data_IF_423802561167
#
_entry.id   IF_423802561167
#
_cell.length_a   1.000
_cell.length_b   1.000
_cell.length_c   1.000
_cell.angle_alpha   90.00
_cell.angle_beta   90.00
_cell.angle_gamma   90.00
#
_symmetry.space_group_name_H-M   'P 1'
#
loop_
_entity.id
_entity.type
_entity.pdbx_description
1 polymer ?
#
# COMPACT_ATOMS: atom_id res chain seq x y z
N UNK A 1 5.85 -4.49 17.40
CA UNK A 1 4.12 -5.51 17.12
C UNK A 1 4.43 -6.53 17.57
N UNK A 2 4.97 -7.54 18.27
CA UNK A 2 5.03 -8.58 18.78
C UNK A 2 5.03 -9.99 17.92
N UNK A 3 3.82 -9.68 17.25
CA UNK A 3 2.73 -10.90 17.62
C UNK A 3 2.48 -10.90 16.12
N UNK A 4 2.70 -9.96 15.37
CA UNK A 4 2.56 -9.48 13.75
C UNK A 4 3.78 -10.27 12.77
N UNK A 5 3.43 -11.23 11.57
CA UNK A 5 4.36 -11.70 11.12
C UNK A 5 4.25 -11.11 9.46
N UNK A 6 5.51 -10.76 9.25
CA UNK A 6 5.28 -10.41 7.35
C UNK A 6 6.09 -11.83 6.71
N UNK A 7 5.22 -11.67 5.94
CA UNK A 7 5.97 -12.65 4.72
C UNK A 7 5.86 -12.08 3.43
N UNK A 8 7.20 -12.08 2.90
CA UNK A 8 7.47 -11.21 1.82
C UNK A 8 7.10 -12.73 0.80
N UNK A 9 6.67 -12.35 -0.06
CA UNK A 9 6.04 -13.58 -1.23
C UNK A 9 6.54 -13.14 -2.44
N UNK A 10 6.78 -14.31 -3.66
CA UNK A 10 7.57 -13.41 -4.71
C UNK A 10 6.54 -12.94 -5.58
N UNK A 11 6.80 -12.18 -6.74
CA UNK A 11 5.55 -11.50 -7.59
C UNK A 11 5.71 -12.87 -8.74
N UNK A 12 3.82 -12.52 -8.68
CA UNK A 12 3.28 -13.61 -9.82
C UNK A 12 4.64 -13.32 -11.34
N UNK A 13 5.10 -12.28 -11.75
CA UNK A 13 5.85 -12.31 -13.11
C UNK A 13 7.32 -12.45 -12.52
N UNK A 14 7.78 -13.25 -11.29
CA UNK A 14 9.23 -13.24 -11.41
C UNK A 14 9.04 -15.29 -11.58
N UNK A 15 7.62 -16.05 -11.60
CA UNK A 15 7.93 -17.47 -12.15
C UNK A 15 7.21 -17.51 -13.28
N UNK A 16 7.30 -18.47 -13.51
CA UNK A 16 7.01 -18.98 -15.46
C UNK A 16 5.67 -20.24 -14.99
N UNK A 17 4.83 -19.17 -13.79
CA UNK A 17 3.67 -19.77 -13.38
C UNK A 17 2.58 -19.09 -14.53
N UNK A 18 1.13 -19.81 -14.16
CA UNK A 18 0.39 -19.27 -14.67
C UNK A 18 -0.21 -18.26 -13.43
N UNK A 19 -0.56 -17.36 -13.98
CA UNK A 19 -0.95 -16.17 -12.92
C UNK A 19 -2.30 -16.49 -12.31
N UNK A 20 -3.37 -17.79 -12.77
CA UNK A 20 -4.60 -18.01 -12.39
C UNK A 20 -4.57 -18.71 -10.99
N UNK A 21 -2.91 -19.48 -11.25
CA UNK A 21 -3.37 -20.69 -10.45
C UNK A 21 -2.16 -19.67 -8.96
N UNK A 22 -1.53 -18.58 -9.32
CA UNK A 22 -0.55 -18.17 -7.98
C UNK A 22 -1.14 -17.97 -6.70
N UNK A 23 -2.57 -18.01 -6.96
CA UNK A 23 -2.97 -17.43 -5.10
C UNK A 23 -3.43 -18.47 -4.33
N UNK A 24 -3.80 -19.73 -5.17
CA UNK A 24 -3.43 -20.98 -4.39
C UNK A 24 -2.23 -21.53 -4.08
N UNK A 25 -1.43 -21.93 -5.07
CA UNK A 25 -0.15 -22.25 -5.29
C UNK A 25 0.61 -21.77 -4.27
N UNK A 26 0.66 -20.53 -3.59
CA UNK A 26 1.32 -20.21 -2.86
C UNK A 26 0.42 -19.90 -1.29
N UNK A 27 -0.58 -20.85 -1.31
CA UNK A 27 -1.80 -20.76 -0.05
C UNK A 27 -2.15 -19.53 0.25
N UNK A 28 -2.15 -18.28 -0.57
CA UNK A 28 -2.48 -16.94 -0.03
C UNK A 28 -3.41 -17.04 0.74
N UNK A 29 -4.90 -17.36 0.46
CA UNK A 29 -6.08 -17.64 1.55
C UNK A 29 -5.47 -18.36 2.84
N UNK A 30 -4.06 -18.46 3.34
CA UNK A 30 -3.60 -18.78 4.64
C UNK A 30 -3.58 -17.93 5.56
N UNK A 31 -3.32 -16.65 4.93
CA UNK A 31 -2.78 -15.44 5.36
C UNK A 31 -4.23 -13.95 6.25
N UNK A 32 -4.22 -13.73 7.08
CA UNK A 32 -5.54 -12.99 7.91
C UNK A 32 -5.59 -11.48 7.21
N UNK A 33 -4.19 -11.10 6.44
CA UNK A 33 -4.30 -9.98 5.44
C UNK A 33 -3.37 -9.75 4.41
N UNK A 34 -3.95 -9.55 3.23
CA UNK A 34 -3.09 -9.31 2.20
C UNK A 34 -3.12 -7.45 2.16
N UNK A 35 -1.66 -7.58 1.76
CA UNK A 35 -1.16 -6.45 1.16
C UNK A 35 -0.51 -6.28 -0.14
N UNK A 36 -0.91 -5.68 -0.73
CA UNK A 36 -0.93 -5.41 -2.43
C UNK A 36 -0.30 -4.60 -2.97
N UNK A 37 1.57 -4.66 -2.88
CA UNK A 37 2.41 -3.96 -3.06
C UNK A 37 1.67 -3.02 -4.69
N UNK A 38 1.57 -1.60 -4.98
CA UNK A 38 1.41 -1.12 -6.31
C UNK A 38 2.77 -0.21 -6.60
N UNK A 39 2.74 -0.18 -8.04
CA UNK A 39 3.46 0.95 -8.32
C UNK A 39 2.93 2.32 -8.62
N UNK A 40 2.68 2.74 -9.99
CA UNK A 40 2.65 3.93 -10.17
C UNK A 40 0.70 3.73 -11.04
N UNK A 41 1.15 2.70 -11.16
CA UNK A 41 -0.77 2.33 -12.22
C UNK A 41 -1.14 0.75 -11.34
N UNK A 42 -2.47 0.58 -11.56
CA UNK A 42 -2.96 -0.63 -10.86
C UNK A 42 -2.96 -1.70 -12.62
N UNK A 43 -2.25 -2.84 -12.02
CA UNK A 43 -2.10 -3.83 -13.21
C UNK A 43 -3.36 -4.95 -12.75
N UNK A 44 -4.05 -5.53 -13.63
CA UNK A 44 -4.71 -6.47 -13.86
C UNK A 44 -4.47 -7.73 -12.90
N UNK A 45 -3.14 -7.86 -12.64
CA UNK A 45 -3.00 -9.34 -11.67
C UNK A 45 -3.45 -8.83 -9.84
N UNK A 46 -3.07 -7.39 -9.68
CA UNK A 46 -3.05 -6.65 -8.88
C UNK A 46 -4.60 -6.70 -8.39
N UNK A 47 -5.72 -6.41 -9.23
CA UNK A 47 -6.98 -6.63 -8.95
C UNK A 47 -7.44 -7.91 -9.20
N UNK A 48 -7.07 -8.67 -9.85
CA UNK A 48 -7.02 -10.39 -9.40
C UNK A 48 -6.99 -10.86 -8.18
N UNK A 49 -5.86 -10.07 -7.60
CA UNK A 49 -5.29 -10.85 -6.64
C UNK A 49 -6.38 -10.05 -5.34
N UNK A 50 -6.75 -8.66 -5.19
CA UNK A 50 -7.90 -8.12 -4.72
C UNK A 50 -9.37 -9.08 -4.61
N UNK A 51 -10.13 -9.24 -5.62
CA UNK A 51 -10.99 -10.55 -5.70
C UNK A 51 -10.80 -11.40 -5.06
N UNK A 52 -9.57 -11.78 -5.08
CA UNK A 52 -9.19 -13.49 -4.85
C UNK A 52 -9.53 -13.24 -3.35
N UNK A 53 -8.78 -12.02 -2.38
CA UNK A 53 -8.71 -11.97 -1.48
C UNK A 53 -9.98 -12.07 -0.81
N UNK A 54 -11.15 -10.90 -1.32
CA UNK A 54 -12.39 -10.78 -0.95
C UNK A 54 -13.46 -12.02 -0.95
N UNK A 55 -12.52 -12.99 -1.79
CA UNK A 55 -13.88 -14.00 -2.23
C UNK A 55 -13.33 -15.16 -0.58
N UNK A 56 -12.13 -15.31 -0.47
CA UNK A 56 -12.10 -16.06 0.74
C UNK A 56 -11.86 -15.41 2.55
N UNK A 57 -12.77 -14.18 2.09
CA UNK A 57 -13.11 -13.26 3.03
C UNK A 57 -11.74 -12.51 3.86
N UNK A 58 -10.67 -12.43 3.67
CA UNK A 58 -9.30 -11.73 3.86
C UNK A 58 -9.52 -10.37 3.93
N UNK A 59 -8.94 -10.08 4.64
CA UNK A 59 -8.19 -8.11 4.93
C UNK A 59 -7.86 -8.16 3.47
N UNK A 60 -7.97 -7.06 3.21
CA UNK A 60 -7.04 -6.80 1.45
C UNK A 60 -6.59 -5.02 1.99
N UNK A 61 -5.63 -4.24 1.51
CA UNK A 61 -5.30 -3.21 1.63
C UNK A 61 -4.40 -3.27 0.24
N UNK A 62 -4.57 -2.52 -0.72
CA UNK A 62 -3.16 -1.45 -1.04
C UNK A 62 -2.77 -0.66 -0.56
N UNK A 63 -0.73 -0.75 -1.25
CA UNK A 63 0.05 0.16 -0.52
C UNK A 63 0.87 0.40 -2.05
N UNK A 64 0.70 1.82 -1.99
CA UNK A 64 1.48 2.64 -3.10
C UNK A 64 2.83 2.55 -3.02
N UNK A 65 4.21 2.55 -3.12
CA UNK A 65 5.32 2.60 -2.70
C UNK A 65 5.99 3.78 -3.79
N UNK A 66 7.05 4.86 -2.93
CA UNK A 66 7.96 5.34 -3.86
C UNK A 66 7.21 6.52 -3.86
N UNK A 67 6.51 6.96 -3.11
CA UNK A 67 6.08 8.41 -3.30
C UNK A 67 7.12 9.48 -3.58
N UNK A 68 8.16 9.12 -2.18
CA UNK A 68 8.81 9.88 -2.61
C UNK A 68 9.89 10.51 -3.73
N UNK A 69 9.93 9.19 -4.87
CA UNK A 69 10.41 9.38 -6.10
C UNK A 69 9.37 10.18 -7.22
N UNK A 70 8.00 9.78 -6.68
CA UNK A 70 6.60 10.40 -7.52
C UNK A 70 6.65 12.12 -7.28
N UNK A 71 7.22 12.52 -5.82
CA UNK A 71 7.55 13.96 -5.56
C UNK A 71 8.42 14.34 -6.46
N UNK A 72 9.60 13.81 -6.05
CA UNK A 72 10.66 14.53 -6.51
C UNK A 72 10.67 14.37 -8.20
N UNK A 73 10.05 13.81 -9.24
CA UNK A 73 9.97 13.67 -10.11
C UNK A 73 9.15 14.84 -10.79
N UNK A 74 8.47 14.90 -10.02
CA UNK A 74 6.93 16.24 -10.52
C UNK A 74 7.67 17.65 -10.16
N UNK A 75 8.13 17.86 -9.11
CA UNK A 75 9.10 18.93 -8.51
C UNK A 75 10.49 19.04 -9.30
N UNK A 76 11.64 17.86 -9.68
CA UNK A 76 12.52 18.67 -10.64
C UNK A 76 12.40 19.05 -12.03
N UNK A 77 11.03 18.57 -12.55
CA UNK A 77 10.10 19.41 -14.44
C UNK A 77 9.97 21.01 -13.60
N UNK A 78 9.75 21.21 -12.14
CA UNK A 78 9.47 22.43 -11.91
C UNK A 78 10.85 23.41 -11.54
N UNK A 79 11.03 24.68 -11.63
CA UNK A 79 12.21 24.93 -11.62
C UNK A 79 11.74 25.79 -10.22
N UNK A 80 12.51 25.26 -9.15
CA UNK A 80 13.03 25.76 -7.98
C UNK A 80 13.50 25.01 -6.80
N UNK A 81 15.05 25.32 -6.70
CA UNK A 81 15.74 24.64 -5.36
C UNK A 81 15.23 24.40 -4.09
N UNK A 82 13.77 24.10 -4.11
CA UNK A 82 13.87 23.66 -2.44
C UNK A 82 13.96 22.31 -2.52
N UNK A 83 14.94 22.32 -1.29
CA UNK A 83 16.00 21.50 -0.64
C UNK A 83 15.24 20.31 0.34
N UNK A 84 13.87 20.58 1.28
CA UNK A 84 13.00 20.28 2.04
C UNK A 84 11.40 20.95 1.23
N UNK A 85 10.39 20.03 1.04
CA UNK A 85 9.23 19.74 0.70
C UNK A 85 8.13 20.66 2.54
N UNK A 86 7.07 21.03 2.11
CA UNK A 86 6.41 21.70 3.14
C UNK A 86 5.25 20.41 2.96
N UNK A 87 4.49 20.23 4.02
CA UNK A 87 3.93 19.34 4.60
C UNK A 87 2.59 19.83 3.83
N UNK A 88 2.64 20.93 3.46
CA UNK A 88 1.12 21.07 2.54
C UNK A 88 1.49 20.82 1.07
N UNK A 89 2.57 20.74 0.53
CA UNK A 89 3.18 19.94 -0.59
C UNK A 89 3.06 18.56 -0.60
N UNK A 90 3.47 17.93 0.55
CA UNK A 90 3.06 16.64 0.75
C UNK A 90 1.73 15.76 0.38
N UNK A 91 0.78 16.70 1.34
CA UNK A 91 -0.39 16.46 1.28
C UNK A 91 -0.71 16.32 -0.05
N UNK A 92 -0.40 17.42 -0.66
CA UNK A 92 -1.27 18.05 -2.12
C UNK A 92 -1.33 16.39 -2.89
N UNK A 93 0.20 16.42 -3.24
CA UNK A 93 0.65 15.24 -3.68
C UNK A 93 -0.15 14.12 -3.58
N UNK A 94 -0.15 13.85 -1.90
CA UNK A 94 -0.86 12.43 -1.20
C UNK A 94 -2.36 12.75 -2.15
N UNK A 95 -3.23 13.81 -2.58
CA UNK A 95 -4.30 13.99 -2.49
C UNK A 95 -4.84 13.27 -3.93
N UNK A 96 -3.46 14.26 -4.87
CA UNK A 96 -3.24 13.69 -6.25
C UNK A 96 -3.11 12.02 -6.66
N UNK A 97 -2.28 11.95 -5.85
CA UNK A 97 -2.09 10.08 -6.06
C UNK A 97 -3.20 9.39 -5.83
N UNK A 98 -4.24 9.93 -4.13
CA UNK A 98 -5.01 9.11 -3.88
C UNK A 98 -6.40 9.57 -5.20
N UNK A 99 -6.67 10.47 -5.77
CA UNK A 99 -7.43 10.52 -6.55
C UNK A 99 -6.97 10.14 -8.03
N UNK A 100 -6.06 9.90 -8.49
CA UNK A 100 -5.41 8.64 -9.52
C UNK A 100 -6.14 7.52 -9.23
N UNK A 101 -5.70 6.90 -8.04
CA UNK A 101 -5.99 5.93 -7.80
C UNK A 101 -7.46 5.57 -7.73
N UNK A 102 -8.09 6.44 -7.36
CA UNK A 102 -9.68 6.48 -6.99
C UNK A 102 -10.26 5.94 -8.89
N UNK A 103 -10.12 6.97 -9.72
CA UNK A 103 -10.07 7.10 -10.58
C UNK A 103 -9.81 5.48 -11.74
N UNK A 104 -8.77 5.31 -11.25
CA UNK A 104 -8.19 3.99 -11.64
C UNK A 104 -9.40 2.84 -11.30
N UNK A 105 -9.37 2.98 -10.13
CA UNK A 105 -10.36 1.50 -9.50
C UNK A 105 -11.61 1.70 -10.09
N UNK A 106 -12.14 3.01 -9.95
CA UNK A 106 -13.53 3.07 -10.67
C UNK A 106 -13.91 2.55 -11.99
N UNK A 107 -12.93 3.15 -12.60
CA UNK A 107 -12.27 2.65 -13.96
C UNK A 107 -12.93 1.21 -14.36
N UNK A 108 -11.50 0.27 -13.85
CA UNK A 108 -11.39 -1.16 -14.04
C UNK A 108 -12.01 -1.62 -13.19
N UNK A 109 -12.19 -1.41 -11.77
CA UNK A 109 -12.67 -2.51 -10.96
C UNK A 109 -13.45 -1.61 -9.86
N UNK A 110 -14.76 -1.03 -9.97
CA UNK A 110 -15.30 -0.61 -8.51
C UNK A 110 -15.60 -1.00 -7.97
N UNK A 111 -16.25 -2.24 -7.91
CA UNK A 111 -16.15 -3.18 -6.52
C UNK A 111 -14.99 -3.48 -5.80
N UNK A 112 -13.98 -3.13 -6.04
CA UNK A 112 -13.14 -2.61 -4.95
C UNK A 112 -12.32 -1.14 -4.56
N UNK A 113 -13.35 -0.42 -5.17
CA UNK A 113 -13.63 1.16 -4.26
C UNK A 113 -13.41 0.98 -2.90
N UNK A 114 -14.23 0.38 -2.13
CA UNK A 114 -14.00 0.38 -0.69
C UNK A 114 -12.63 -0.03 -0.17
N UNK A 115 -11.77 -0.45 -0.74
CA UNK A 115 -10.34 -1.27 -0.31
C UNK A 115 -9.39 0.02 0.08
N UNK A 116 -9.05 0.45 0.84
CA UNK A 116 -8.11 1.40 1.48
C UNK A 116 -6.47 1.30 0.49
N UNK A 117 -6.21 2.49 0.04
CA UNK A 117 -4.59 2.78 -0.45
C UNK A 117 -4.12 3.28 0.44
N UNK A 118 -2.83 3.56 0.76
CA UNK A 118 -2.05 4.05 1.43
C UNK A 118 -0.80 4.17 0.69
N UNK A 119 -0.28 5.62 0.60
CA UNK A 119 0.87 6.05 0.02
C UNK A 119 2.07 6.51 0.58
N UNK A 120 2.96 5.76 0.70
CA UNK A 120 4.39 5.40 1.42
C UNK A 120 5.73 5.43 0.67
N UNK A 121 6.60 5.68 1.27
CA UNK A 121 7.59 6.16 1.18
C UNK A 121 8.94 4.74 1.96
N UNK A 122 9.60 3.60 1.31
CA UNK A 122 10.31 2.99 2.10
C UNK A 122 11.58 4.02 3.14
N UNK A 123 11.76 4.88 2.57
CA UNK A 123 12.45 5.86 3.19
C UNK A 123 11.77 6.55 4.36
N UNK A 124 11.01 6.82 4.52
CA UNK A 124 10.50 7.45 5.27
C UNK A 124 9.61 6.58 6.17
N UNK A 125 9.54 5.43 5.93
CA UNK A 125 9.13 4.27 6.90
C UNK A 125 10.69 3.86 7.78
N UNK A 126 11.61 4.02 7.10
CA UNK A 126 12.59 3.19 7.61
C UNK A 126 13.01 4.60 9.25
N UNK A 127 13.32 5.65 8.36
CA UNK A 127 13.32 6.79 9.23
C UNK A 127 12.39 6.60 10.50
N UNK A 128 11.23 6.70 10.17
CA UNK A 128 9.76 6.55 11.47
C UNK A 128 10.36 5.11 12.41
N UNK A 129 10.59 4.15 11.97
CA UNK A 129 11.32 2.72 12.66
C UNK A 129 12.08 2.91 13.86
N UNK A 130 13.14 4.00 13.06
CA UNK A 130 14.53 4.21 13.72
C UNK A 130 14.52 5.65 14.45
N UNK A 131 13.24 5.55 14.99
CA UNK A 131 13.03 7.32 15.27
C UNK A 131 14.29 8.46 14.97
N UNK A 132 14.42 8.13 13.66
CA UNK A 132 14.76 9.53 12.66
C UNK A 132 14.22 10.58 12.37
N UNK A 133 14.28 11.64 12.10
CA UNK A 133 13.90 12.83 11.46
C UNK A 133 13.62 12.55 10.47
N UNK A 134 12.29 12.88 9.61
CA UNK A 134 11.74 12.92 8.11
C UNK A 134 10.93 13.56 8.12
N UNK A 135 11.71 14.75 6.95
CA UNK A 135 10.36 15.85 6.33
C UNK A 135 9.45 15.49 5.60
N UNK A 136 9.96 14.19 5.13
CA UNK A 136 8.98 13.66 3.79
C UNK A 136 7.86 12.36 4.64
N UNK A 137 7.14 12.91 5.20
CA UNK A 137 5.87 11.89 5.97
C UNK A 137 5.06 11.96 4.93
N UNK A 138 4.60 10.46 4.62
CA UNK A 138 3.08 10.33 3.83
C UNK A 138 2.13 9.73 4.48
N UNK A 139 1.46 8.50 4.26
CA UNK A 139 0.44 7.81 5.17
C UNK A 139 1.37 6.56 6.03
N UNK A 140 2.42 6.90 6.43
CA UNK A 140 3.18 5.08 7.18
C UNK A 140 2.95 4.96 8.43
N UNK A 141 2.71 6.66 9.24
CA UNK A 141 1.87 6.17 10.45
C UNK A 141 0.52 5.79 10.36
N UNK A 142 -0.38 6.34 9.48
CA UNK A 142 -1.84 5.49 9.26
C UNK A 142 -1.50 3.99 9.14
N UNK A 143 -0.69 3.71 8.22
CA UNK A 143 -0.95 2.14 7.58
C UNK A 143 -0.22 1.63 8.69
N UNK A 144 0.57 1.68 9.23
CA UNK A 144 1.38 0.98 10.63
C UNK A 144 -0.14 0.93 11.59
N UNK A 145 -0.66 1.55 12.29
CA UNK A 145 -1.59 1.99 12.76
C UNK A 145 -2.80 1.08 12.09
N UNK A 146 -3.27 1.31 10.99
CA UNK A 146 -3.82 0.21 10.10
C UNK A 146 -3.94 -1.22 10.82
N UNK A 147 -2.45 -1.37 10.15
CA UNK A 147 -2.57 -3.15 10.40
C UNK A 147 -2.08 -3.28 11.94
N UNK A 148 -2.24 -2.33 13.10
CA UNK A 148 -2.62 -2.42 14.19
C UNK A 148 -3.79 -3.19 14.70
N UNK A 149 -4.65 -2.41 14.51
CA UNK A 149 -5.89 -2.58 14.00
C UNK A 149 -6.44 -3.74 13.78
N UNK A 150 -6.23 -3.96 12.49
CA UNK A 150 -6.53 -5.56 11.95
C UNK A 150 -5.72 -6.25 12.65
N UNK A 151 -4.45 -6.68 13.50
CA UNK A 151 -4.21 -7.43 14.09
C UNK A 151 -5.30 -7.82 15.93
N UNK A 152 -5.55 -6.36 16.24
CA UNK A 152 -6.46 -6.54 17.10
C UNK A 152 -7.46 -7.61 16.89
N UNK A 153 -8.20 -6.91 15.31
CA UNK A 153 -9.71 -7.43 15.56
C UNK A 153 -9.59 -9.04 15.22
N UNK A 154 -8.16 -9.73 14.42
CA UNK A 154 -8.21 -11.01 14.19
C UNK A 154 -8.03 -11.94 15.56
N UNK A 155 -7.62 -11.41 16.46
CA UNK A 155 -7.65 -11.81 17.88
C UNK A 155 -8.52 -11.73 18.36
N UNK A 156 -10.30 -10.96 17.76
CA UNK A 156 -11.04 -10.75 18.50
C UNK A 156 -11.38 -9.92 19.97
N UNK A 157 -10.08 -9.07 20.47
CA UNK A 157 -9.62 -8.48 21.15
C UNK A 157 -10.86 -6.90 21.08
N UNK A 158 -11.66 -6.84 21.63
CA UNK A 158 -12.43 -5.99 21.34
C UNK A 158 -11.88 -5.35 23.03
N UNK A 159 -11.48 -3.98 22.63
CA UNK A 159 -11.00 -3.14 23.99
C UNK A 159 -12.06 -2.18 23.81
N UNK A 160 -13.06 -2.43 24.81
CA UNK A 160 -14.19 -1.68 25.91
C UNK A 160 -13.49 -0.35 25.90
#
# INVERSE_FOLDING_TARGET
MPNVRFYDVPGSGAMAHHAESYYQDKALCGFDCLIILIQQTLCEEEINFAFAALEYNQKVVFLRSKCDIDFHLKNESGTTLKLVPTSEEIQEHISDLRHGFEKELERFAPELSAIRCFFVSAKSMRAIIRGEKTDMIFEEAEFLEYLYQQSKKARGITTF
#
